data_IF_157554263392
#
_entry.id   IF_157554263392
#
_cell.length_a   1.000
_cell.length_b   1.000
_cell.length_c   1.000
_cell.angle_alpha   90.00
_cell.angle_beta   90.00
_cell.angle_gamma   90.00
#
_symmetry.space_group_name_H-M   'P 1'
#
loop_
_entity.id
_entity.type
_entity.pdbx_description
1 polymer ?
#
# COMPACT_ATOMS: atom_id res chain seq x y z
N UNK A 1 7.44 12.69 -1.12
CA UNK A 1 7.12 11.99 -2.67
C UNK A 1 6.54 12.85 -3.72
N UNK A 2 7.03 11.93 -5.15
CA UNK A 2 6.83 12.90 -6.14
C UNK A 2 6.36 11.62 -7.08
N UNK A 3 4.97 11.94 -7.95
CA UNK A 3 4.85 10.88 -9.16
C UNK A 3 5.69 11.61 -10.39
N UNK A 4 6.26 10.47 -10.93
CA UNK A 4 6.74 10.96 -11.98
C UNK A 4 6.65 11.05 -13.36
N UNK A 5 5.28 11.31 -12.99
CA UNK A 5 4.44 11.92 -14.49
C UNK A 5 2.73 11.68 -13.72
N UNK A 6 1.96 12.19 -14.34
CA UNK A 6 0.32 12.16 -14.06
C UNK A 6 -0.17 10.79 -14.14
N UNK A 7 0.41 9.89 -14.96
CA UNK A 7 -0.23 8.98 -15.59
C UNK A 7 0.31 7.35 -14.87
N UNK A 8 1.43 7.86 -13.74
CA UNK A 8 2.46 6.95 -13.66
C UNK A 8 2.13 6.14 -12.14
N UNK A 9 2.18 5.32 -11.86
CA UNK A 9 1.25 4.21 -10.85
C UNK A 9 2.93 4.35 -9.90
N UNK A 10 3.54 4.99 -10.39
CA UNK A 10 4.75 5.12 -9.24
C UNK A 10 5.41 5.68 -8.12
N UNK A 11 5.62 5.79 -6.96
CA UNK A 11 6.08 6.26 -6.18
C UNK A 11 7.18 6.28 -5.61
N UNK A 12 7.88 7.79 -5.44
CA UNK A 12 9.61 7.99 -5.24
C UNK A 12 9.58 8.13 -3.38
N UNK A 13 9.98 7.36 -3.03
CA UNK A 13 10.39 7.81 -1.67
C UNK A 13 11.97 8.15 -1.36
N UNK A 14 12.19 9.17 -0.80
CA UNK A 14 13.57 9.51 -0.63
C UNK A 14 14.02 10.28 0.42
N UNK A 15 14.98 9.43 1.07
CA UNK A 15 15.04 9.80 2.66
C UNK A 15 16.11 10.65 2.95
N UNK A 16 16.36 11.91 3.68
CA UNK A 16 17.22 12.69 3.82
C UNK A 16 17.91 12.31 5.14
N UNK A 17 18.80 13.09 5.63
CA UNK A 17 19.15 13.18 6.91
C UNK A 17 18.55 13.94 7.78
N UNK A 18 18.22 15.19 7.26
CA UNK A 18 17.49 16.24 8.03
C UNK A 18 17.10 17.28 6.99
N UNK A 19 15.81 18.05 7.04
CA UNK A 19 15.64 19.24 5.63
C UNK A 19 16.51 20.28 5.32
N UNK A 20 17.51 20.15 6.45
CA UNK A 20 18.92 21.50 5.92
C UNK A 20 19.30 20.28 4.65
N UNK A 21 19.37 19.34 4.77
CA UNK A 21 20.32 18.85 3.56
C UNK A 21 19.48 18.42 2.33
N UNK A 22 17.90 18.54 2.75
CA UNK A 22 16.92 18.22 1.59
C UNK A 22 17.07 19.60 1.07
N UNK A 23 16.76 20.84 1.49
CA UNK A 23 16.48 21.96 1.31
C UNK A 23 17.78 22.57 0.47
N UNK A 24 18.80 21.96 0.56
CA UNK A 24 20.10 21.90 -0.39
C UNK A 24 20.46 21.25 -1.62
N UNK A 25 19.49 20.47 -1.71
CA UNK A 25 19.79 19.33 -2.70
C UNK A 25 20.61 18.34 -2.32
N UNK A 26 20.71 18.35 -1.05
CA UNK A 26 21.97 17.21 -0.19
C UNK A 26 21.97 15.75 -1.15
N UNK A 27 22.85 14.69 -0.60
CA UNK A 27 22.74 13.37 -1.11
C UNK A 27 21.49 12.50 -0.67
N UNK A 28 20.93 11.64 -0.85
CA UNK A 28 19.60 11.17 -0.13
C UNK A 28 20.58 9.57 0.60
N UNK A 29 19.93 9.55 1.63
CA UNK A 29 20.46 7.99 2.08
C UNK A 29 19.86 7.06 1.86
N UNK A 30 18.50 7.18 1.20
CA UNK A 30 18.17 5.62 0.52
C UNK A 30 16.51 6.41 0.06
N UNK A 31 16.67 5.62 -1.25
CA UNK A 31 16.07 6.68 -2.48
C UNK A 31 14.84 5.07 -2.59
N UNK A 32 13.78 4.86 -2.86
CA UNK A 32 13.43 3.83 -3.63
C UNK A 32 11.71 4.03 -4.45
N UNK A 33 12.31 3.33 -5.27
CA UNK A 33 11.11 3.05 -6.50
C UNK A 33 10.19 2.70 -6.26
N UNK A 34 8.69 2.85 -6.13
CA UNK A 34 8.20 1.75 -6.18
C UNK A 34 7.20 1.84 -7.03
N UNK A 35 6.71 0.80 -8.02
CA UNK A 35 6.26 0.27 -9.16
C UNK A 35 4.82 0.07 -8.53
N UNK A 36 3.51 -0.09 -9.27
CA UNK A 36 2.62 -0.68 -9.80
C UNK A 36 1.72 -0.45 -8.13
N UNK A 37 1.69 0.97 -7.69
CA UNK A 37 0.96 1.52 -6.49
C UNK A 37 -0.27 0.87 -6.53
N UNK A 38 -0.56 0.45 -5.14
CA UNK A 38 -2.24 -0.73 -5.10
C UNK A 38 -3.02 0.02 -4.10
N UNK A 39 -2.24 0.76 -3.50
CA UNK A 39 -3.16 1.94 -2.00
C UNK A 39 -2.17 1.89 -1.01
N UNK A 40 -2.84 2.39 0.25
CA UNK A 40 -2.28 2.45 1.64
C UNK A 40 -3.15 1.76 2.78
N UNK A 41 -2.42 1.48 3.79
CA UNK A 41 -2.99 0.46 4.91
C UNK A 41 -2.58 1.88 6.39
N UNK A 42 -3.42 1.23 7.40
CA UNK A 42 -2.86 2.41 8.37
C UNK A 42 -3.46 1.56 9.53
N UNK A 43 -3.13 1.88 10.68
CA UNK A 43 -3.63 1.23 12.25
C UNK A 43 -3.51 0.27 12.02
N UNK A 44 -2.08 -0.04 11.79
CA UNK A 44 -1.78 -1.67 12.52
C UNK A 44 -0.50 -1.10 13.62
N UNK A 45 0.26 -1.85 14.66
CA UNK A 45 1.30 -1.72 15.44
C UNK A 45 2.12 -2.62 14.59
N UNK A 46 3.48 -1.84 14.54
CA UNK A 46 4.94 -2.64 14.26
C UNK A 46 5.85 -2.03 15.26
N UNK A 47 6.50 -3.14 15.72
CA UNK A 47 7.77 -2.63 16.66
C UNK A 47 7.18 -1.39 17.67
N UNK A 48 6.38 -1.50 18.48
CA UNK A 48 5.56 -0.79 19.10
C UNK A 48 5.05 0.60 18.76
N UNK A 49 5.27 1.16 17.15
CA UNK A 49 4.67 1.85 16.73
C UNK A 49 3.07 1.29 16.17
N UNK A 50 2.64 2.55 16.86
CA UNK A 50 1.26 2.50 16.29
C UNK A 50 0.29 3.57 15.41
N UNK A 51 1.34 4.73 15.23
CA UNK A 51 1.02 5.73 13.93
C UNK A 51 1.57 5.11 12.78
N UNK A 52 1.34 4.35 12.23
CA UNK A 52 1.84 3.82 10.78
C UNK A 52 1.00 3.74 9.69
N UNK A 53 1.53 3.80 8.74
CA UNK A 53 1.10 3.62 7.15
C UNK A 53 1.78 2.68 6.24
N UNK A 54 1.10 1.47 5.84
CA UNK A 54 1.97 0.70 4.84
C UNK A 54 1.58 1.51 3.37
N UNK A 55 2.51 1.20 2.29
CA UNK A 55 2.04 1.63 1.36
C UNK A 55 2.15 0.34 0.44
N UNK A 56 0.86 0.16 -0.30
CA UNK A 56 0.93 -1.57 -0.84
C UNK A 56 1.25 -1.31 -2.29
N UNK A 57 2.45 -1.58 -3.05
CA UNK A 57 2.90 -1.81 -4.28
C UNK A 57 2.96 -3.33 -4.67
N UNK A 58 3.11 -3.71 -5.66
CA UNK A 58 3.08 -4.92 -6.16
C UNK A 58 4.19 -5.63 -5.79
N UNK A 59 5.39 -5.45 -5.83
CA UNK A 59 6.64 -6.02 -4.97
C UNK A 59 7.39 -5.66 -3.97
N UNK A 60 7.16 -4.39 -3.35
CA UNK A 60 7.15 -4.52 -2.07
C UNK A 60 6.44 -3.29 -0.86
N UNK A 61 5.95 -3.75 -0.37
CA UNK A 61 4.96 -2.98 0.80
C UNK A 61 6.41 -1.91 2.05
N UNK A 62 6.46 -1.02 1.70
CA UNK A 62 7.47 -0.36 2.56
C UNK A 62 6.45 0.64 3.73
N UNK A 63 6.51 0.13 4.94
CA UNK A 63 5.82 0.78 6.40
C UNK A 63 6.48 2.06 6.73
N UNK A 64 5.56 2.72 7.11
CA UNK A 64 6.33 3.97 7.51
C UNK A 64 5.54 4.52 9.03
N UNK A 65 6.54 5.21 9.98
CA UNK A 65 6.15 5.07 11.68
C UNK A 65 6.19 6.63 11.83
N UNK A 66 5.27 6.91 12.24
CA UNK A 66 4.80 8.80 12.68
C UNK A 66 5.07 8.78 13.81
N UNK A 67 5.58 10.13 14.42
CA UNK A 67 5.43 10.34 16.13
C UNK A 67 4.47 10.64 16.96
N UNK A 68 3.63 11.43 15.52
CA UNK A 68 1.87 11.57 16.15
C UNK A 68 0.99 10.98 14.44
N UNK A 69 -0.43 11.11 15.69
CA UNK A 69 -1.99 10.43 14.70
C UNK A 69 -1.82 11.95 14.01
N UNK A 70 -1.74 13.17 14.17
CA UNK A 70 -1.93 14.24 13.29
C UNK A 70 -0.65 14.35 12.02
N UNK A 71 0.13 13.71 11.80
CA UNK A 71 1.67 13.61 11.06
C UNK A 71 0.97 12.11 9.99
N UNK A 72 0.38 10.99 10.91
CA UNK A 72 0.01 10.02 9.81
C UNK A 72 -1.27 10.35 8.78
N UNK A 73 -2.38 11.26 9.69
CA UNK A 73 -3.48 11.78 8.61
C UNK A 73 -3.02 12.45 7.79
N UNK A 74 -2.34 13.53 7.64
CA UNK A 74 -1.49 14.28 6.74
C UNK A 74 -1.16 13.77 5.13
N UNK A 75 -0.23 12.81 6.54
CA UNK A 75 0.36 11.73 5.64
C UNK A 75 -0.57 10.70 3.99
N UNK A 76 -1.99 10.24 4.86
CA UNK A 76 -2.92 9.77 4.42
C UNK A 76 -3.33 10.33 2.96
N UNK A 77 -3.88 11.95 3.91
CA UNK A 77 -4.41 12.68 2.97
C UNK A 77 -3.44 13.21 1.67
N UNK A 78 -2.05 12.96 2.08
CA UNK A 78 -1.50 13.50 0.62
C UNK A 78 -1.10 12.05 -0.02
N UNK A 79 -1.29 10.87 0.70
CA UNK A 79 -1.18 9.69 -0.11
C UNK A 79 -2.15 10.06 -1.55
N UNK A 80 -3.37 9.89 -1.06
CA UNK A 80 -4.87 9.66 -1.38
C UNK A 80 -4.91 11.04 -2.73
N UNK A 81 -4.81 12.30 -2.39
CA UNK A 81 -4.71 13.41 -3.55
C UNK A 81 -3.18 12.91 -4.59
N UNK A 82 -2.06 12.82 -4.12
CA UNK A 82 -1.32 12.57 -5.14
C UNK A 82 -1.21 11.31 -5.82
N UNK A 83 -1.57 9.69 -5.65
CA UNK A 83 -1.54 8.95 -5.77
C UNK A 83 -3.13 8.42 -5.95
N UNK A 84 -4.15 8.93 -5.51
CA UNK A 84 -5.29 8.16 -5.38
C UNK A 84 -5.90 7.21 -4.36
N UNK A 85 -6.32 6.68 -3.86
CA UNK A 85 -6.92 5.79 -2.98
C UNK A 85 -7.47 4.27 -3.78
N UNK A 86 -7.43 3.49 -3.13
CA UNK A 86 -8.21 2.01 -3.95
C UNK A 86 -9.40 2.11 -3.11
N UNK A 87 -10.67 1.72 -3.32
CA UNK A 87 -11.50 1.49 -2.81
C UNK A 87 -11.34 0.64 -1.79
N UNK A 88 -11.75 -0.32 -0.45
CA UNK A 88 -10.89 -0.79 -0.13
C UNK A 88 -12.21 -1.49 1.15
N UNK A 89 -12.09 -3.06 1.22
CA UNK A 89 -13.24 -4.19 2.09
C UNK A 89 -12.53 -4.71 2.66
N UNK A 90 -13.23 -4.93 3.91
CA UNK A 90 -13.13 -6.26 4.78
C UNK A 90 -13.77 -7.44 4.44
N UNK A 91 -12.60 -8.58 4.15
CA UNK A 91 -13.18 -9.88 3.38
C UNK A 91 -12.84 -10.80 4.80
N UNK A 92 -13.49 -12.33 4.07
CA UNK A 92 -12.82 -13.31 4.72
C UNK A 92 -12.17 -14.56 3.76
N UNK A 93 -11.40 -14.80 3.91
CA UNK A 93 -10.96 -16.13 2.80
C UNK A 93 -12.04 -17.06 2.81
N UNK A 94 -12.80 -17.51 2.52
CA UNK A 94 -13.41 -19.04 2.57
C UNK A 94 -12.41 -20.29 2.09
N UNK A 95 -12.33 -20.03 1.29
CA UNK A 95 -11.22 -21.00 0.25
C UNK A 95 -10.36 -20.39 -0.41
N UNK A 96 -9.26 -21.23 -0.57
CA UNK A 96 -8.46 -20.62 -1.73
C UNK A 96 -7.89 -21.96 -2.47
N UNK A 97 -7.16 -21.76 -3.73
CA UNK A 97 -6.41 -23.08 -4.84
C UNK A 97 -5.71 -24.14 -3.82
N UNK A 98 -5.51 -25.10 -3.61
CA UNK A 98 -4.57 -25.77 -3.17
C UNK A 98 -3.38 -25.63 -3.64
N UNK A 99 -2.81 -25.06 -4.55
CA UNK A 99 -2.02 -24.79 -5.44
C UNK A 99 -1.19 -23.36 -4.65
N UNK A 100 -1.79 -22.51 -3.92
CA UNK A 100 -1.85 -21.12 -3.11
C UNK A 100 -1.22 -21.31 -1.90
N UNK A 101 -0.22 -20.81 -1.23
CA UNK A 101 -0.12 -21.28 0.23
C UNK A 101 -1.03 -19.91 0.79
N UNK A 102 -1.89 -19.41 0.62
CA UNK A 102 -3.20 -18.46 0.48
C UNK A 102 -4.32 -19.39 2.39
N UNK A 103 -3.32 -19.15 3.16
CA UNK A 103 -4.81 -19.54 4.19
C UNK A 103 -6.58 -18.84 4.44
N UNK A 104 -7.08 -19.44 5.16
CA UNK A 104 -8.66 -19.29 4.92
C UNK A 104 -8.25 -18.01 6.51
N UNK A 105 -8.82 -16.50 6.20
CA UNK A 105 -9.05 -16.14 7.75
C UNK A 105 -9.29 -14.55 6.88
N UNK A 106 -9.06 -13.27 7.91
CA UNK A 106 -9.79 -11.89 7.50
C UNK A 106 -8.43 -11.20 6.54
N UNK A 107 -8.77 -10.61 5.66
CA UNK A 107 -8.50 -10.14 4.49
C UNK A 107 -8.89 -8.59 4.31
N UNK A 108 -8.43 -7.94 4.15
CA UNK A 108 -8.62 -6.53 3.27
C UNK A 108 -8.49 -6.95 1.49
N UNK A 109 -9.43 -5.79 0.77
CA UNK A 109 -9.46 -6.33 -0.66
C UNK A 109 -9.36 -4.75 -1.03
N UNK A 110 -8.27 -4.31 -1.81
CA UNK A 110 -8.40 -3.22 -2.24
C UNK A 110 -8.52 -2.96 -3.56
N UNK A 111 -9.30 -2.34 -4.23
CA UNK A 111 -9.76 -2.08 -5.73
C UNK A 111 -9.09 -1.02 -5.99
N UNK A 112 -8.20 -0.81 -7.01
CA UNK A 112 -7.20 0.50 -7.27
C UNK A 112 -7.18 0.08 -9.06
N UNK A 113 -8.08 0.72 -9.59
CA UNK A 113 -8.59 0.94 -10.89
C UNK A 113 -9.00 -0.38 -11.66
N UNK A 114 -8.14 -1.13 -12.51
CA UNK A 114 -8.76 -2.48 -13.12
C UNK A 114 -7.82 -3.73 -12.29
N UNK A 115 -7.26 -3.06 -11.21
CA UNK A 115 -6.63 -4.03 -10.46
C UNK A 115 -6.88 -4.41 -9.42
N UNK A 116 -7.45 -5.91 -8.35
CA UNK A 116 -7.54 -6.10 -7.30
C UNK A 116 -6.03 -6.85 -6.46
N UNK A 117 -6.29 -6.28 -5.34
CA UNK A 117 -5.30 -6.74 -4.53
C UNK A 117 -5.79 -7.17 -3.20
N UNK A 118 -5.45 -8.49 -2.90
CA UNK A 118 -5.58 -9.22 -1.76
C UNK A 118 -4.78 -9.10 -0.77
N UNK A 119 -4.68 -8.17 0.96
CA UNK A 119 -3.82 -7.94 1.54
C UNK A 119 -4.29 -8.71 2.63
N UNK A 120 -3.62 -9.06 3.59
CA UNK A 120 -3.30 -9.66 5.02
C UNK A 120 -2.15 -9.44 6.19
N UNK A 121 -2.11 -9.59 6.91
CA UNK A 121 -1.28 -9.65 8.19
C UNK A 121 -1.20 -8.01 8.67
N UNK A 122 0.04 -8.19 9.87
CA UNK A 122 0.40 -6.66 10.37
C UNK A 122 1.81 -6.84 10.24
N UNK A 123 2.74 -6.32 9.45
CA UNK A 123 2.30 -4.74 8.65
C UNK A 123 1.64 -5.90 7.78
N UNK A 124 1.18 -5.39 6.53
CA UNK A 124 0.11 -5.83 5.77
C UNK A 124 1.09 -6.05 4.48
N UNK A 125 0.72 -7.42 3.60
CA UNK A 125 1.54 -7.93 2.58
C UNK A 125 0.56 -8.08 1.56
N UNK A 126 0.81 -8.22 0.81
CA UNK A 126 0.07 -8.64 -1.01
C UNK A 126 0.04 -9.99 -1.25
N UNK A 127 -0.54 -10.84 -1.24
CA UNK A 127 -1.00 -11.83 -0.58
C UNK A 127 -1.30 -11.97 -2.27
N UNK A 128 -2.06 -11.95 -3.14
CA UNK A 128 -2.69 -12.06 -4.65
C UNK A 128 -3.38 -10.47 -5.48
N UNK A 129 -2.98 -10.34 -6.91
CA UNK A 129 -3.04 -9.52 -7.42
C UNK A 129 -3.81 -9.90 -8.71
N UNK A 130 -4.66 -9.67 -9.36
CA UNK A 130 -5.50 -9.75 -10.49
C UNK A 130 -6.04 -8.39 -11.11
N UNK A 131 -5.89 -8.57 -12.89
CA UNK A 131 -6.53 -7.87 -13.40
C UNK A 131 -8.17 -7.84 -13.42
N UNK A 132 -8.99 -7.43 -13.50
CA UNK A 132 -10.63 -7.34 -13.51
C UNK A 132 -10.35 -7.84 -15.05
N UNK A 133 -10.20 -7.33 -15.62
CA UNK A 133 -10.49 -7.87 -17.21
C UNK A 133 -10.26 -9.33 -17.90
N UNK A 134 -9.22 -9.94 -16.60
CA UNK A 134 -9.36 -11.12 -16.84
C UNK A 134 -9.33 -12.17 -16.01
N UNK A 135 -10.81 -11.63 -14.69
CA UNK A 135 -11.33 -12.64 -14.20
C UNK A 135 -12.81 -12.98 -15.14
N UNK A 136 -12.64 -14.28 -15.22
CA UNK A 136 -13.31 -15.33 -15.75
C UNK A 136 -14.83 -15.34 -15.24
N UNK A 137 -14.52 -15.19 -14.45
CA UNK A 137 -16.71 -14.99 -13.54
C UNK A 137 -15.94 -14.41 -12.05
N UNK A 138 -17.11 -13.79 -11.44
CA UNK A 138 -17.10 -13.01 -10.27
C UNK A 138 -18.83 -12.46 -9.98
N UNK A 139 -19.35 -13.14 -8.67
CA UNK A 139 -20.41 -12.39 -8.32
C UNK A 139 -20.65 -12.55 -6.92
N UNK A 140 -21.95 -12.38 -6.99
CA UNK A 140 -22.97 -12.91 -5.21
C UNK A 140 -22.84 -14.06 -5.15
N UNK A 141 -22.81 -14.56 -3.96
CA UNK A 141 -22.93 -16.25 -3.95
C UNK A 141 -23.88 -15.84 -2.55
N UNK A 142 -25.34 -16.37 -2.69
CA UNK A 142 -25.81 -16.95 -1.28
C UNK A 142 -25.48 -17.29 0.18
#
# INVERSE_FOLDING_TARGET
>A
MRKLSPVADCVHLQLYKDLKERHKNGQTKASLSLQQYLGFESGFTVDKESNTLAILCEDVVPVLAFDTREILIQWRVKMQHNLGSSKEFAAVIISAPSSTNIKAGPVRLHACGPRLALCASRPPEVLALWDIKLLRRFGMVD
#
